data_IF_029293373868
#
_entry.id   IF_029293373868
#
_cell.length_a   1.000
_cell.length_b   1.000
_cell.length_c   1.000
_cell.angle_alpha   90.00
_cell.angle_beta   90.00
_cell.angle_gamma   90.00
#
_symmetry.space_group_name_H-M   'P 1'
#
loop_
_entity.id
_entity.type
_entity.pdbx_description
1 polymer ?
#
# COMPACT_ATOMS: atom_id res chain seq x y z
N UNK A 1 -31.69 11.47 6.15
CA UNK A 1 -30.45 10.95 7.01
C UNK A 1 -28.80 11.27 6.13
N UNK A 2 -28.00 11.98 6.45
CA UNK A 2 -26.89 12.11 5.65
C UNK A 2 -25.70 11.21 6.04
N UNK A 3 -24.91 11.47 5.30
CA UNK A 3 -23.78 9.98 4.77
C UNK A 3 -23.18 10.13 6.39
N UNK A 4 -22.08 9.28 6.84
CA UNK A 4 -21.24 9.14 7.53
C UNK A 4 -19.64 9.85 6.86
N UNK A 5 -18.97 10.25 7.75
CA UNK A 5 -17.17 10.39 7.14
C UNK A 5 -16.69 9.24 5.81
N UNK A 6 -16.83 8.02 6.87
CA UNK A 6 -16.63 7.13 5.70
C UNK A 6 -17.71 6.69 4.35
N UNK A 7 -18.46 6.91 4.35
CA UNK A 7 -19.61 7.02 3.10
C UNK A 7 -19.09 8.20 2.04
N UNK A 8 -18.54 9.00 2.94
CA UNK A 8 -18.45 10.16 2.13
C UNK A 8 -17.24 10.22 1.19
N UNK A 9 -15.99 9.92 1.82
CA UNK A 9 -15.00 9.43 1.50
C UNK A 9 -15.07 8.38 0.04
N UNK A 10 -15.60 7.35 0.45
CA UNK A 10 -15.80 6.32 -0.61
C UNK A 10 -16.59 6.43 -1.48
N UNK A 11 -17.85 7.46 -1.36
CA UNK A 11 -18.71 7.65 -2.34
C UNK A 11 -17.83 8.82 -3.48
N UNK A 12 -17.09 9.97 -2.89
CA UNK A 12 -16.31 10.48 -3.75
C UNK A 12 -15.35 9.22 -4.52
N UNK A 13 -14.21 8.45 -3.93
CA UNK A 13 -13.43 7.81 -4.75
C UNK A 13 -14.48 6.63 -5.50
N UNK A 14 -15.68 6.31 -5.50
CA UNK A 14 -16.32 5.69 -6.35
C UNK A 14 -17.27 6.62 -7.86
N UNK A 15 -16.54 8.31 -7.19
CA UNK A 15 -17.51 8.93 -8.40
C UNK A 15 -18.91 9.49 -8.46
N UNK A 16 -19.47 9.05 -7.45
CA UNK A 16 -20.89 8.89 -6.65
C UNK A 16 -21.45 9.96 -5.74
N UNK A 17 -22.34 10.67 -6.08
CA UNK A 17 -22.79 11.36 -4.80
C UNK A 17 -23.85 11.00 -3.59
N UNK A 18 -24.24 9.46 -3.64
CA UNK A 18 -24.43 8.83 -2.21
C UNK A 18 -23.94 7.05 -2.12
N UNK A 19 -23.70 6.65 -1.18
CA UNK A 19 -23.70 5.13 -1.40
C UNK A 19 -24.22 4.77 0.09
N UNK A 20 -24.81 3.16 0.59
CA UNK A 20 -25.16 2.84 1.79
C UNK A 20 -24.09 1.86 2.40
N UNK A 21 -24.56 1.81 3.37
CA UNK A 21 -24.03 0.79 4.01
C UNK A 21 -24.85 -0.80 3.68
N UNK A 22 -23.38 -1.97 3.76
CA UNK A 22 -23.90 -2.98 3.14
C UNK A 22 -23.80 -3.19 1.44
N UNK A 23 -23.66 -1.95 1.02
CA UNK A 23 -23.50 -1.74 -0.42
C UNK A 23 -21.89 -2.41 -0.84
N UNK A 24 -21.66 -3.16 -2.06
CA UNK A 24 -20.66 -3.36 -2.45
C UNK A 24 -19.95 -2.57 -3.54
N UNK A 25 -19.01 -1.69 -3.99
CA UNK A 25 -18.60 -0.08 -4.29
C UNK A 25 -17.40 -0.85 -5.00
N UNK A 26 -17.04 -0.01 -6.49
CA UNK A 26 -15.31 0.04 -7.14
C UNK A 26 -15.29 1.42 -6.34
N UNK A 27 -14.09 1.36 -6.09
CA UNK A 27 -13.42 2.27 -5.58
C UNK A 27 -11.95 2.60 -6.14
N UNK A 28 -11.97 3.79 -6.47
CA UNK A 28 -10.38 4.53 -6.48
C UNK A 28 -9.65 4.52 -5.69
N UNK A 29 -8.01 4.16 -5.19
CA UNK A 29 -7.45 4.06 -4.32
C UNK A 29 -6.14 5.53 -3.97
N UNK A 30 -6.05 6.05 -3.07
CA UNK A 30 -5.14 6.99 -3.30
C UNK A 30 -3.43 6.72 -2.82
N UNK A 31 -3.43 5.42 -1.82
CA UNK A 31 -2.34 4.43 -1.88
C UNK A 31 -2.70 3.44 -1.88
N UNK A 32 -1.65 2.37 -1.74
CA UNK A 32 -1.27 0.94 -1.53
C UNK A 32 0.28 0.61 -0.75
N UNK A 33 0.10 0.06 0.17
CA UNK A 33 1.32 -0.19 0.83
C UNK A 33 0.94 -1.71 1.43
N UNK A 34 2.48 -1.99 0.71
CA UNK A 34 3.23 -3.04 1.44
C UNK A 34 4.14 -3.02 2.07
N UNK A 35 4.99 -3.94 3.09
CA UNK A 35 6.05 -4.81 3.54
C UNK A 35 6.13 -5.87 3.11
N UNK A 36 7.84 -6.08 3.47
CA UNK A 36 8.24 -6.83 3.13
C UNK A 36 7.77 -8.55 3.70
N UNK A 37 7.24 -8.49 4.06
CA UNK A 37 6.55 -9.96 4.51
C UNK A 37 5.13 -9.78 3.68
N UNK A 38 4.32 -9.47 3.49
CA UNK A 38 3.12 -9.20 2.88
C UNK A 38 3.68 -8.58 0.80
N UNK A 39 4.38 -7.89 1.22
CA UNK A 39 4.62 -7.44 -0.58
C UNK A 39 5.32 -8.59 -0.99
N UNK A 40 6.30 -9.47 -0.72
CA UNK A 40 6.66 -10.94 -1.71
C UNK A 40 5.27 -11.99 -2.16
N UNK A 41 4.26 -11.83 -1.53
CA UNK A 41 3.05 -12.57 -2.14
C UNK A 41 3.09 -12.07 -3.13
N UNK A 42 2.23 -10.66 -2.67
CA UNK A 42 1.44 -10.10 -3.71
C UNK A 42 2.47 -9.48 -5.23
N UNK A 43 3.21 -9.31 -5.17
CA UNK A 43 4.43 -9.59 -6.06
C UNK A 43 4.52 -10.62 -7.03
N UNK A 44 4.38 -12.02 -6.34
CA UNK A 44 4.52 -13.22 -7.15
C UNK A 44 3.34 -13.60 -7.78
N UNK A 45 1.62 -13.25 -7.14
CA UNK A 45 0.83 -13.26 -7.76
C UNK A 45 0.83 -12.18 -8.73
N UNK A 46 1.31 -11.02 -8.75
CA UNK A 46 1.22 -9.96 -9.74
C UNK A 46 2.10 -10.52 -11.12
N UNK A 47 3.22 -11.00 -10.98
CA UNK A 47 4.20 -11.64 -11.78
C UNK A 47 3.28 -12.54 -12.32
N UNK A 48 2.63 -13.50 -11.69
CA UNK A 48 1.79 -15.19 -12.47
C UNK A 48 0.66 -14.65 -12.97
N UNK A 49 0.58 -13.48 -12.84
CA UNK A 49 -0.04 -12.66 -14.03
C UNK A 49 0.12 -11.91 -14.90
N UNK A 50 1.01 -12.05 -15.32
CA UNK A 50 1.92 -11.49 -15.72
C UNK A 50 1.61 -9.71 -16.38
N UNK A 51 1.06 -9.18 -15.27
CA UNK A 51 1.19 -7.72 -15.62
C UNK A 51 2.65 -7.01 -15.65
N UNK A 52 2.58 -6.01 -16.49
CA UNK A 52 3.74 -5.15 -16.67
C UNK A 52 4.48 -4.03 -16.05
N UNK A 53 3.26 -3.56 -15.40
CA UNK A 53 3.25 -2.21 -14.88
C UNK A 53 2.43 -2.16 -13.23
N UNK A 54 2.62 -1.38 -12.53
CA UNK A 54 1.90 -0.81 -11.41
C UNK A 54 1.07 0.30 -12.06
N UNK A 55 -0.34 -0.04 -11.57
CA UNK A 55 -1.59 1.12 -11.98
C UNK A 55 -1.05 2.72 -11.72
N UNK A 56 0.11 2.76 -10.93
CA UNK A 56 0.88 4.10 -10.28
C UNK A 56 1.80 4.17 -9.34
N UNK A 57 3.05 4.67 -9.94
CA UNK A 57 4.25 4.29 -9.46
C UNK A 57 4.18 5.49 -8.01
N UNK A 58 3.64 6.71 -8.12
CA UNK A 58 3.30 7.49 -7.03
C UNK A 58 2.54 6.86 -5.89
N UNK A 59 1.64 6.09 -6.39
CA UNK A 59 0.34 5.38 -5.50
C UNK A 59 0.62 4.37 -4.53
N UNK A 60 2.13 3.60 -4.81
CA UNK A 60 2.29 2.51 -4.15
C UNK A 60 3.37 2.58 -3.39
N UNK A 61 3.14 2.17 -2.22
CA UNK A 61 4.74 2.52 -1.06
C UNK A 61 5.35 1.14 -0.10
N UNK A 62 6.09 0.88 -0.26
CA UNK A 62 6.76 -0.73 -0.24
C UNK A 62 7.79 -0.41 0.85
N UNK A 63 7.29 -0.54 2.19
CA UNK A 63 8.10 -0.11 3.34
C UNK A 63 9.06 -1.37 4.19
N UNK A 64 9.76 -1.20 3.75
CA UNK A 64 10.42 -2.77 4.34
C UNK A 64 11.30 -2.96 6.28
N UNK A 65 9.81 -2.64 7.00
CA UNK A 65 10.29 -2.60 8.72
C UNK A 65 9.95 -3.83 9.48
N UNK A 66 10.06 -5.14 8.85
CA UNK A 66 9.63 -5.96 9.81
C UNK A 66 10.92 -6.70 10.11
N UNK A 67 11.16 -6.80 9.06
CA UNK A 67 12.46 -8.34 8.63
C UNK A 67 13.68 -7.40 8.11
N UNK A 68 13.96 -5.82 7.90
CA UNK A 68 15.48 -5.60 7.95
C UNK A 68 15.68 -4.39 9.18
N UNK A 69 16.69 -5.01 9.54
CA UNK A 69 17.68 -5.73 8.34
C UNK A 69 18.01 -7.38 8.76
N UNK A 70 18.13 -7.93 8.13
CA UNK A 70 17.52 -9.41 7.65
C UNK A 70 18.02 -10.40 8.39
N UNK A 71 17.29 -11.23 9.42
CA UNK A 71 18.09 -12.03 10.39
C UNK A 71 18.55 -13.10 9.62
N UNK A 72 17.76 -13.71 8.61
CA UNK A 72 18.00 -15.06 8.29
C UNK A 72 17.72 -14.86 6.69
N UNK A 73 18.24 -15.67 5.69
CA UNK A 73 18.13 -16.13 4.15
C UNK A 73 16.60 -16.11 3.98
N UNK A 74 15.62 -16.42 4.52
CA UNK A 74 14.48 -16.16 4.22
C UNK A 74 13.44 -14.62 3.73
N UNK A 75 14.16 -13.97 5.41
CA UNK A 75 14.35 -12.46 5.19
C UNK A 75 14.73 -11.92 4.35
N UNK A 76 16.20 -12.01 3.94
CA UNK A 76 17.03 -11.55 2.67
C UNK A 76 15.94 -11.72 1.51
N UNK A 77 15.86 -13.19 1.01
CA UNK A 77 15.17 -13.30 -0.44
C UNK A 77 13.54 -12.61 -0.07
N UNK A 78 13.05 -12.66 0.76
CA UNK A 78 11.73 -11.45 0.69
C UNK A 78 12.47 -10.07 0.64
N UNK A 79 13.08 -9.61 0.93
CA UNK A 79 13.44 -7.96 1.31
C UNK A 79 13.84 -8.09 -0.40
N UNK A 80 14.91 -8.71 -1.02
CA UNK A 80 15.30 -8.79 -2.14
C UNK A 80 14.29 -9.07 -2.92
N UNK A 81 13.26 -9.63 -3.25
CA UNK A 81 12.26 -9.80 -3.67
C UNK A 81 11.53 -8.25 -4.23
N UNK A 82 11.12 -7.76 -2.94
CA UNK A 82 10.36 -6.00 -2.64
C UNK A 82 11.40 -5.39 -3.94
N UNK A 83 12.88 -5.29 -3.46
CA UNK A 83 13.79 -4.11 -3.86
C UNK A 83 14.02 -4.45 -5.55
N UNK A 84 13.98 -5.18 -5.67
CA UNK A 84 13.41 -5.95 -7.22
C UNK A 84 12.80 -5.28 -7.92
N UNK A 85 11.20 -5.77 -7.41
CA UNK A 85 9.92 -5.01 -8.02
C UNK A 85 9.88 -3.51 -8.15
N UNK A 86 10.22 -3.06 -6.69
CA UNK A 86 10.44 -1.60 -6.48
C UNK A 86 11.52 -0.61 -7.69
N UNK A 87 12.79 -1.25 -8.04
CA UNK A 87 13.48 -1.25 -8.63
C UNK A 87 13.15 -1.17 -10.50
N UNK A 88 12.66 -2.28 -10.39
CA UNK A 88 12.38 -2.48 -12.15
C UNK A 88 10.92 -1.93 -12.21
N UNK A 89 10.02 -1.75 -11.20
CA UNK A 89 8.87 -0.64 -11.87
C UNK A 89 9.36 0.46 -11.34
N UNK A 90 10.36 1.34 -10.76
CA UNK A 90 10.50 2.54 -10.75
C UNK A 90 9.41 3.41 -9.88
N UNK A 91 8.96 2.22 -8.64
CA UNK A 91 8.45 2.42 -7.30
C UNK A 91 8.96 3.91 -6.65
N UNK A 92 8.34 5.14 -6.44
CA UNK A 92 8.69 5.90 -5.98
C UNK A 92 9.01 6.27 -4.34
N UNK A 93 7.86 5.78 -4.15
CA UNK A 93 8.23 5.34 -2.23
C UNK A 93 8.59 4.07 -1.53
N UNK A 94 9.87 4.12 -2.13
CA UNK A 94 10.56 3.14 -1.47
C UNK A 94 11.44 2.82 -0.38
N UNK A 95 10.72 2.42 0.79
CA UNK A 95 11.94 2.61 2.05
C UNK A 95 12.63 1.28 2.75
N UNK A 96 14.23 1.82 2.95
CA UNK A 96 14.67 0.48 3.29
C UNK A 96 15.51 0.86 4.36
N UNK A 97 16.05 -0.15 4.79
CA UNK A 97 17.20 0.14 6.13
C UNK A 97 18.12 1.68 5.68
N UNK A 98 18.07 2.54 7.17
CA UNK A 98 18.62 3.78 7.12
C UNK A 98 17.85 5.01 6.23
N UNK A 99 16.69 4.47 6.09
CA UNK A 99 15.56 5.29 5.55
C UNK A 99 14.11 5.31 5.94
N UNK A 100 13.84 3.71 6.57
CA UNK A 100 12.52 3.22 7.15
C UNK A 100 12.30 3.30 8.20
N UNK A 101 10.94 3.29 8.88
CA UNK A 101 10.56 3.71 10.01
C UNK A 101 9.09 2.60 10.03
N UNK A 102 8.37 2.36 10.96
CA UNK A 102 6.96 1.49 11.04
C UNK A 102 6.27 2.15 10.03
N UNK A 103 5.41 1.39 9.57
CA UNK A 103 4.80 1.78 8.15
C UNK A 103 3.89 2.88 8.37
N UNK A 104 2.98 2.38 9.31
CA UNK A 104 1.79 3.29 10.12
C UNK A 104 1.81 4.45 10.32
N UNK A 105 3.54 4.98 11.16
CA UNK A 105 4.38 5.93 11.20
C UNK A 105 4.38 7.26 9.96
N UNK A 106 5.23 6.30 9.62
CA UNK A 106 6.01 6.80 8.30
C UNK A 106 5.40 7.27 7.12
N UNK A 107 4.05 6.63 6.44
CA UNK A 107 3.55 7.49 5.44
C UNK A 107 3.03 8.69 5.78
N UNK A 108 2.29 8.41 7.40
CA UNK A 108 1.52 9.79 7.34
C UNK A 108 2.78 10.81 7.93
N UNK A 109 3.64 10.65 8.39
CA UNK A 109 5.22 12.09 8.61
C UNK A 109 5.51 11.92 7.24
N UNK A 110 5.69 11.39 5.96
CA UNK A 110 6.38 11.87 5.30
C UNK A 110 4.97 12.41 4.07
N UNK A 111 3.74 12.89 4.70
CA UNK A 111 2.69 13.32 3.93
C UNK A 111 2.14 13.24 2.89
N UNK A 112 2.44 11.42 3.00
CA UNK A 112 2.17 10.33 2.05
C UNK A 112 0.43 10.08 1.99
N UNK A 113 -0.38 10.20 3.21
CA UNK A 113 -1.48 9.71 3.70
C UNK A 113 -2.10 11.10 4.11
N UNK A 114 -2.98 11.53 3.64
CA UNK A 114 -3.96 12.81 4.19
C UNK A 114 -5.50 12.87 4.73
N UNK A 115 -5.96 14.00 4.79
CA UNK A 115 -7.43 13.35 4.95
C UNK A 115 -8.10 13.63 4.18
N UNK A 116 -8.52 12.68 3.74
CA UNK A 116 -9.70 11.86 2.78
C UNK A 116 -9.53 11.08 1.53
N UNK A 117 -8.46 10.62 2.10
CA UNK A 117 -7.40 9.58 1.27
C UNK A 117 -8.41 8.20 1.38
N UNK A 118 -8.09 7.52 0.59
CA UNK A 118 -9.01 5.68 0.51
C UNK A 118 -7.43 5.25 0.07
N UNK A 119 -6.95 4.31 1.51
CA UNK A 119 -5.51 3.77 1.50
C UNK A 119 -5.97 2.42 1.50
N UNK A 120 -5.13 1.39 1.08
CA UNK A 120 -5.14 -0.10 1.57
C UNK A 120 -3.97 -0.37 1.42
N UNK A 121 -3.79 -1.61 2.69
CA UNK A 121 -2.12 -1.61 2.82
C UNK A 121 -2.58 -3.42 3.64
N UNK A 122 -1.62 -3.89 2.71
CA UNK A 122 -1.59 -4.94 2.85
C UNK A 122 -0.59 -5.43 4.88
N UNK A 123 -1.76 -5.23 5.74
CA UNK A 123 -1.15 -4.90 7.11
C UNK A 123 -2.57 -5.01 8.21
N UNK A 124 -2.79 -5.95 8.86
CA UNK A 124 -4.00 -5.41 9.79
C UNK A 124 -4.01 -4.16 10.60
N UNK A 125 -3.05 -3.99 10.96
CA UNK A 125 -3.16 -2.59 11.48
C UNK A 125 -3.10 -1.14 10.51
N UNK A 126 -3.62 -1.10 9.22
CA UNK A 126 -4.03 0.14 8.64
C UNK A 126 -5.09 1.14 8.73
N UNK A 127 -5.70 0.22 9.73
CA UNK A 127 -7.10 1.59 10.10
C UNK A 127 -6.00 2.35 11.03
N UNK A 128 -4.72 2.33 11.57
CA UNK A 128 -3.96 3.81 12.02
C UNK A 128 -3.97 5.05 11.60
#
# INVERSE_FOLDING_TARGET
>A
MGMTLTQKIIAAHCGRKRIKAGEIVMANVDMVMGNDITSPIAIREFEKNGFIDVFNRNKVSLVMDHFTPNKDIKAAEQCKTVRCFARDYRILHFYDVGKVGIEHALLPEKGLVGSGDLVIGADSHTCT
#
